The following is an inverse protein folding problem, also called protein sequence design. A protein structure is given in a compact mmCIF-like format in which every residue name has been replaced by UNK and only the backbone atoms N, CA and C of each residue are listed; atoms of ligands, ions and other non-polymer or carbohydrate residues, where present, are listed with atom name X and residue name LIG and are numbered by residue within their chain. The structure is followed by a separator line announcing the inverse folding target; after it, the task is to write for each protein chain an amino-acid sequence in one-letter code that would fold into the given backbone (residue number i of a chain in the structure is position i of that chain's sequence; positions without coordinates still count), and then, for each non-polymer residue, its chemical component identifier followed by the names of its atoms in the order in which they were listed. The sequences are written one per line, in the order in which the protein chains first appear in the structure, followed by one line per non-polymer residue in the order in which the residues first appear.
data_IF_079779674404
#
_entry.id   IF_079779674404
#
_cell.length_a   1.000
_cell.length_b   1.000
_cell.length_c   1.000
_cell.angle_alpha   90.00
_cell.angle_beta   90.00
_cell.angle_gamma   90.00
#
_symmetry.space_group_name_H-M   'P 1'
#
loop_
_entity.id
_entity.type
_entity.pdbx_description
1 polymer ?
#
# COMPACT_ATOMS: atom_id res chain seq x y z
N UNK A 1 0.41 -12.68 -23.95
CA UNK A 1 0.50 -13.00 -22.43
C UNK A 1 0.35 -12.10 -21.89
N UNK A 2 -0.74 -11.85 -20.86
CA UNK A 2 -0.56 -10.79 -19.96
C UNK A 2 0.34 -10.84 -18.60
N UNK A 3 1.44 -10.70 -18.69
CA UNK A 3 2.36 -10.21 -17.09
C UNK A 3 1.16 -10.20 -15.90
N UNK A 4 1.31 -11.33 -15.32
CA UNK A 4 0.54 -10.70 -13.55
C UNK A 4 1.77 -10.02 -12.93
N UNK A 5 1.73 -8.53 -13.15
CA UNK A 5 2.44 -7.78 -12.10
C UNK A 5 1.83 -7.38 -10.68
N UNK A 6 2.39 -7.39 -9.33
CA UNK A 6 1.95 -7.14 -7.97
C UNK A 6 2.00 -5.71 -8.27
N UNK A 7 1.62 -4.86 -7.62
CA UNK A 7 1.39 -3.88 -6.58
C UNK A 7 1.24 -3.25 -5.51
N UNK A 8 2.07 -3.03 -4.36
CA UNK A 8 2.24 -3.02 -3.29
C UNK A 8 2.29 -1.56 -3.08
N UNK A 9 1.68 -1.35 -1.80
CA UNK A 9 1.88 -0.18 -0.75
C UNK A 9 2.65 -0.72 0.29
N UNK A 10 4.14 0.59 0.40
CA UNK A 10 5.06 0.28 1.78
C UNK A 10 5.73 1.24 2.56
N UNK A 11 5.58 1.24 3.20
CA UNK A 11 6.24 2.19 4.13
C UNK A 11 7.46 2.65 4.30
N UNK A 12 8.63 3.87 3.90
CA UNK A 12 9.55 3.99 3.77
C UNK A 12 10.05 4.20 4.71
N UNK A 13 10.45 3.73 5.91
CA UNK A 13 10.95 3.73 7.24
C UNK A 13 12.42 4.10 7.03
N UNK A 14 13.75 3.90 6.35
CA UNK A 14 15.01 4.48 5.54
C UNK A 14 14.96 6.09 5.88
N UNK A 15 13.95 6.14 5.46
CA UNK A 15 13.58 8.12 5.34
C UNK A 15 14.12 8.60 7.17
N UNK A 16 13.51 7.88 8.44
CA UNK A 16 13.85 8.12 9.33
C UNK A 16 12.29 9.14 10.13
N UNK A 17 11.57 9.56 9.06
CA UNK A 17 10.72 10.09 9.61
C UNK A 17 9.58 9.29 10.29
N UNK A 18 9.05 8.01 9.71
CA UNK A 18 8.00 7.33 10.62
C UNK A 18 9.41 6.25 11.60
N UNK A 19 8.55 5.87 12.86
CA UNK A 19 9.34 4.74 13.66
C UNK A 19 8.49 3.48 13.20
N UNK A 20 8.99 2.05 13.46
CA UNK A 20 8.32 1.17 13.53
C UNK A 20 7.24 0.80 13.42
N UNK A 21 6.85 1.21 15.07
CA UNK A 21 5.51 1.38 15.80
C UNK A 21 4.57 2.43 14.89
N UNK A 22 5.17 3.77 14.55
CA UNK A 22 4.24 4.67 13.45
C UNK A 22 3.71 3.67 12.27
N UNK A 23 4.97 2.94 11.73
CA UNK A 23 4.84 1.87 10.55
C UNK A 23 3.69 1.15 10.80
N UNK A 24 3.74 0.20 12.07
CA UNK A 24 2.57 -0.48 12.37
C UNK A 24 1.22 -0.05 12.24
N UNK A 25 1.29 1.06 12.95
CA UNK A 25 -0.34 1.80 12.93
C UNK A 25 -0.93 1.73 11.92
N UNK A 26 0.09 2.63 11.18
CA UNK A 26 -0.03 2.92 9.58
C UNK A 26 -0.92 2.12 9.02
N UNK A 27 0.13 1.14 8.93
CA UNK A 27 -0.44 -0.45 8.06
C UNK A 27 -1.57 -1.30 8.29
N UNK A 28 -1.88 -1.20 9.91
CA UNK A 28 -3.16 -1.62 10.61
C UNK A 28 -4.38 -0.53 10.01
N UNK A 29 -4.24 0.97 9.98
CA UNK A 29 -4.98 1.31 9.89
C UNK A 29 -5.82 1.28 8.39
N UNK A 30 -4.57 0.91 7.21
CA UNK A 30 -4.53 1.20 6.04
C UNK A 30 -5.78 -0.39 5.25
N UNK A 31 -5.23 -1.39 6.05
CA UNK A 31 -5.94 -2.68 6.00
C UNK A 31 -7.42 -2.70 6.81
N UNK A 32 -7.87 -1.60 7.78
CA UNK A 32 -8.98 -1.96 8.36
C UNK A 32 -9.81 -0.70 7.58
N UNK A 33 -9.47 0.27 6.93
CA UNK A 33 -10.06 1.25 6.40
C UNK A 33 -10.75 1.24 5.37
N UNK A 34 -10.20 -0.07 4.58
CA UNK A 34 -10.54 -0.02 3.09
C UNK A 34 -9.77 0.76 2.04
N UNK A 35 -8.98 2.13 2.95
CA UNK A 35 -8.03 3.35 1.97
C UNK A 35 -7.40 2.64 0.13
N UNK A 36 -7.47 1.65 -0.01
CA UNK A 36 -6.57 1.06 -1.10
C UNK A 36 -8.04 1.17 -1.98
N UNK A 37 -9.37 0.71 -1.93
CA UNK A 37 -10.56 0.48 -2.51
C UNK A 37 -11.05 2.33 -3.42
N UNK A 38 -10.22 3.37 -2.87
CA UNK A 38 -10.46 4.92 -2.35
C UNK A 38 -9.18 5.79 -3.02
N UNK A 39 -8.33 5.02 -3.27
CA UNK A 39 -7.44 5.90 -3.80
C UNK A 39 -7.29 6.19 -5.06
N UNK A 40 -7.32 7.56 -5.69
CA UNK A 40 -7.01 8.07 -7.01
C UNK A 40 -6.31 7.62 -8.23
N UNK A 41 -6.17 6.18 -8.29
CA UNK A 41 -5.35 5.47 -8.79
C UNK A 41 -6.10 5.34 -10.09
N UNK A 42 -5.51 4.89 -11.11
CA UNK A 42 -6.45 4.51 -12.33
C UNK A 42 -6.97 3.14 -12.20
N UNK A 43 -8.21 2.25 -11.81
CA UNK A 43 -8.54 1.39 -11.62
C UNK A 43 -8.47 0.49 -12.63
N UNK A 44 -8.49 0.67 -13.57
CA UNK A 44 -8.69 -0.29 -14.83
C UNK A 44 -7.79 -1.84 -15.31
N UNK A 45 -6.79 -1.70 -14.62
CA UNK A 45 -5.67 -2.18 -14.54
C UNK A 45 -5.36 -3.02 -13.29
N UNK A 46 -5.68 -2.86 -11.93
CA UNK A 46 -5.07 -2.84 -10.52
C UNK A 46 -6.41 -3.51 -9.78
N UNK A 47 -6.48 -4.85 -9.91
CA UNK A 47 -7.13 -5.42 -8.99
C UNK A 47 -7.06 -5.65 -7.68
N UNK A 48 -7.79 -5.60 -6.55
CA UNK A 48 -7.57 -5.47 -5.18
C UNK A 48 -6.97 -6.87 -5.23
N UNK A 49 -5.78 -7.08 -3.85
CA UNK A 49 -5.36 -8.55 -3.63
C UNK A 49 -5.48 -8.88 -2.14
N UNK A 50 -5.74 -9.39 -1.60
CA UNK A 50 -5.96 -10.32 -0.32
C UNK A 50 -4.61 -11.20 -0.19
N UNK A 51 -3.84 -11.13 -0.62
CA UNK A 51 -2.74 -11.74 -0.55
C UNK A 51 -1.68 -10.64 -0.58
N UNK A 52 -0.08 -11.45 -0.02
CA UNK A 52 0.82 -10.64 0.42
C UNK A 52 1.89 -11.35 -1.13
N UNK A 53 1.66 -12.27 -1.14
CA UNK A 53 1.96 -13.50 -2.33
C UNK A 53 1.10 -14.49 -2.62
N UNK A 54 0.89 -14.93 -3.63
CA UNK A 54 0.07 -16.33 -3.97
C UNK A 54 0.28 -16.96 -3.15
N UNK A 55 -1.10 -17.31 -2.94
CA UNK A 55 -1.36 -18.11 -1.15
C UNK A 55 -1.20 -17.76 0.07
N UNK A 56 -0.68 -16.53 0.01
CA UNK A 56 0.04 -16.32 1.23
C UNK A 56 -0.92 -14.88 1.68
N UNK A 57 -1.60 -14.82 3.12
CA UNK A 57 -2.15 -14.26 3.60
C UNK A 57 -1.46 -12.70 3.91
N UNK A 58 -2.08 -11.28 3.90
CA UNK A 58 -1.54 -10.49 4.46
C UNK A 58 -1.96 -10.57 5.64
N UNK A 59 -0.34 -10.14 6.88
CA UNK A 59 -0.54 -10.65 7.97
C UNK A 59 -1.12 -9.23 8.88
N UNK A 60 -2.11 -9.65 9.72
CA UNK A 60 -3.22 -8.71 10.39
C UNK A 60 -2.38 -7.90 11.32
N UNK A 61 -1.85 -6.51 11.91
CA UNK A 61 -1.54 -5.91 12.78
C UNK A 61 -2.31 -5.15 13.93
N UNK A 62 -1.61 -5.88 14.96
CA UNK A 62 -2.90 -5.57 16.68
C UNK A 62 -1.94 -4.73 16.89
N UNK A 63 -1.99 -3.45 16.94
CA UNK A 63 -0.88 -1.87 17.82
C UNK A 63 -1.58 -1.58 18.99
N UNK A 64 -0.96 -0.79 19.79
CA UNK A 64 -1.37 0.06 20.74
C UNK A 64 -1.73 1.53 20.07
N UNK A 65 -2.83 1.89 20.64
CA UNK A 65 -3.69 3.03 19.76
C UNK A 65 -2.82 4.43 20.54
N UNK A 66 -2.18 4.33 21.57
CA UNK A 66 -1.62 5.69 21.52
C UNK A 66 -0.14 6.05 20.75
N UNK A 67 0.24 5.45 19.75
CA UNK A 67 1.19 6.13 18.78
C UNK A 67 0.54 7.00 18.28
N UNK A 68 1.15 8.03 18.51
CA UNK A 68 0.66 9.48 17.87
C UNK A 68 1.80 9.46 16.23
N UNK A 69 1.06 9.37 15.21
CA UNK A 69 0.96 9.57 13.92
C UNK A 69 1.00 11.00 13.41
N UNK A 70 2.41 11.04 12.66
CA UNK A 70 2.90 12.78 11.83
C UNK A 70 1.46 12.83 11.44
N UNK A 71 1.19 14.78 11.13
CA UNK A 71 -0.33 14.92 10.85
C UNK A 71 -0.54 14.63 9.56
N UNK A 72 0.61 14.22 8.77
CA UNK A 72 0.71 14.54 6.70
C UNK A 72 1.57 13.24 6.21
N UNK A 73 0.64 12.30 5.23
CA UNK A 73 1.38 11.71 4.79
C UNK A 73 1.25 11.68 3.50
N UNK A 74 2.87 11.48 2.68
CA UNK A 74 2.95 11.24 0.79
C UNK A 74 2.63 10.36 0.45
N UNK A 75 1.52 9.42 -0.56
CA UNK A 75 1.46 8.69 -0.94
C UNK A 75 2.55 9.15 -2.40
N UNK A 76 3.60 7.92 -2.49
CA UNK A 76 4.46 8.50 -3.90
C UNK A 76 4.05 7.24 -4.85
N UNK A 77 3.19 7.66 -5.92
CA UNK A 77 3.07 6.51 -6.81
C UNK A 77 3.64 6.60 -7.84
N UNK A 78 4.27 5.31 -7.95
CA UNK A 78 5.19 5.02 -9.73
C UNK A 78 4.21 3.89 -10.13
N UNK A 79 3.80 4.13 -11.61
CA UNK A 79 3.39 3.22 -12.26
C UNK A 79 3.86 2.38 -13.55
N UNK A 80 3.57 0.92 -12.83
CA UNK A 80 4.78 0.03 -13.78
C UNK A 80 5.11 0.81 -15.68
N UNK A 81 6.41 0.71 -15.85
CA UNK A 81 6.64 1.35 -16.95
C UNK A 81 5.78 1.05 -18.24
N UNK A 82 5.58 -0.50 -18.22
CA UNK A 82 4.68 -1.59 -19.37
C UNK A 82 3.53 -0.74 -19.29
N UNK A 83 2.76 0.21 -18.35
CA UNK A 83 1.31 0.61 -18.46
C UNK A 83 1.45 1.75 -19.38
N UNK A 84 2.82 2.41 -19.75
CA UNK A 84 3.06 3.56 -21.16
C UNK A 84 2.29 3.05 -22.35
N UNK A 85 2.60 2.14 -22.35
CA UNK A 85 2.19 1.73 -24.08
C UNK A 85 0.82 1.13 -24.35
N UNK A 86 -0.41 1.38 -23.15
CA UNK A 86 -1.51 0.86 -23.81
C UNK A 86 -2.11 2.44 -24.40
N UNK A 87 -1.61 3.33 -24.22
CA UNK A 87 -1.98 4.62 -24.21
C UNK A 87 -1.78 5.60 -25.26
N UNK A 88 -1.00 4.99 -25.91
CA UNK A 88 -0.67 5.80 -27.53
C UNK A 88 -1.57 5.45 -28.51
#
# INVERSE_FOLDING_TARGET
SMSLGWCYLALNLRHGVLSEAQGQKLLMLIQQSGLLSHLPIPNSVITPSHEMLPGWRIPHQQVEEDVALPDRLTLLYRPPVELETVTA
#
